data_IF_914724101517
#
_entry.id   IF_914724101517
#
_cell.length_a   1.000
_cell.length_b   1.000
_cell.length_c   1.000
_cell.angle_alpha   90.00
_cell.angle_beta   90.00
_cell.angle_gamma   90.00
#
_symmetry.space_group_name_H-M   'P 1'
#
loop_
_entity.id
_entity.type
_entity.pdbx_description
1 polymer ?
#
# COMPACT_ATOMS: atom_id res chain seq x y z
N UNK A 1 11.52 37.88 -23.00
CA UNK A 1 10.33 37.17 -22.24
C UNK A 1 11.12 36.05 -21.18
N UNK A 2 10.79 36.54 -20.04
CA UNK A 2 11.31 35.93 -18.98
C UNK A 2 10.54 34.45 -18.68
N UNK A 3 11.14 33.67 -18.47
CA UNK A 3 10.03 31.96 -18.18
C UNK A 3 9.99 32.47 -16.76
N UNK A 4 8.74 32.43 -16.39
CA UNK A 4 8.37 32.60 -15.28
C UNK A 4 9.15 30.95 -14.40
N UNK A 5 9.96 31.11 -13.45
CA UNK A 5 9.93 29.84 -12.87
C UNK A 5 9.19 29.87 -11.83
N UNK A 6 8.36 28.49 -12.41
CA UNK A 6 7.35 27.88 -11.54
C UNK A 6 7.29 27.35 -10.26
N UNK A 7 7.28 28.16 -8.99
CA UNK A 7 8.03 28.22 -8.13
C UNK A 7 7.33 26.63 -6.75
N UNK A 8 8.22 25.85 -6.75
CA UNK A 8 7.56 24.54 -6.50
C UNK A 8 7.29 23.99 -5.36
N UNK A 9 7.52 25.26 -3.86
CA UNK A 9 7.08 25.60 -2.65
C UNK A 9 6.24 27.23 -2.12
N UNK A 10 4.96 26.92 -2.01
CA UNK A 10 4.57 27.58 -1.33
C UNK A 10 4.62 27.63 0.08
N UNK A 11 4.75 29.16 0.94
CA UNK A 11 4.80 28.98 2.35
C UNK A 11 3.72 29.63 2.49
N UNK A 12 2.80 29.60 3.39
CA UNK A 12 2.06 30.63 4.04
C UNK A 12 2.48 30.97 5.24
N UNK A 13 2.18 31.89 5.75
CA UNK A 13 2.52 32.60 6.74
C UNK A 13 1.88 33.44 7.43
N UNK A 14 1.53 33.11 8.69
CA UNK A 14 0.27 33.95 9.35
C UNK A 14 1.34 34.91 10.81
N UNK A 15 2.64 34.20 11.08
CA UNK A 15 3.48 34.83 12.07
C UNK A 15 4.89 34.77 11.60
N UNK A 16 5.16 35.81 10.76
CA UNK A 16 6.56 35.97 10.13
C UNK A 16 7.02 35.63 11.08
N UNK A 17 7.68 36.43 12.61
CA UNK A 17 8.59 36.55 13.69
C UNK A 17 8.54 34.69 14.52
N UNK A 18 8.03 34.47 14.30
CA UNK A 18 7.45 32.93 15.01
C UNK A 18 8.10 31.84 14.23
N UNK A 19 8.56 31.90 12.49
CA UNK A 19 8.72 31.12 11.77
C UNK A 19 9.54 31.82 10.77
N UNK A 20 10.28 32.73 11.45
CA UNK A 20 11.76 33.36 10.74
C UNK A 20 12.84 31.87 10.45
N UNK A 21 13.19 30.84 11.49
CA UNK A 21 14.36 30.00 11.47
C UNK A 21 14.18 29.18 10.35
N UNK A 22 12.23 29.28 10.03
CA UNK A 22 11.57 27.97 9.28
C UNK A 22 12.04 28.63 7.61
N UNK A 23 11.99 29.66 7.65
CA UNK A 23 11.49 30.50 6.23
C UNK A 23 13.28 30.66 6.03
N UNK A 24 14.59 31.02 7.31
CA UNK A 24 15.67 31.19 6.88
C UNK A 24 16.52 29.85 5.89
N UNK A 25 15.81 28.66 6.54
CA UNK A 25 16.41 27.56 6.26
C UNK A 25 15.75 27.58 4.77
N UNK A 26 14.45 27.40 4.71
CA UNK A 26 13.85 27.31 3.25
C UNK A 26 14.56 28.05 2.20
N UNK A 27 14.69 29.24 2.45
CA UNK A 27 15.55 30.84 1.92
C UNK A 27 17.28 29.74 1.45
N UNK A 28 17.68 29.35 2.20
CA UNK A 28 19.32 28.90 2.32
C UNK A 28 18.91 27.47 1.09
N UNK A 29 18.19 26.81 1.21
CA UNK A 29 17.90 25.63 0.44
C UNK A 29 17.60 25.00 -0.66
N UNK A 30 15.81 26.14 -1.06
CA UNK A 30 15.38 26.12 -1.87
C UNK A 30 15.38 27.31 -3.07
N UNK A 31 15.63 27.36 -4.09
CA UNK A 31 15.74 28.35 -5.29
C UNK A 31 14.18 28.65 -5.59
N UNK A 32 13.43 27.52 -5.86
CA UNK A 32 11.96 27.96 -5.84
C UNK A 32 10.60 27.99 -5.18
N UNK A 33 11.18 28.84 -4.13
CA UNK A 33 10.33 29.22 -3.44
C UNK A 33 9.51 30.29 -3.34
N UNK A 34 7.97 30.27 -2.85
CA UNK A 34 7.42 31.76 -2.66
C UNK A 34 6.52 31.85 -1.40
N UNK A 35 6.30 32.79 -0.84
CA UNK A 35 5.48 33.42 0.08
C UNK A 35 4.49 34.32 0.32
N UNK A 36 3.61 33.74 0.69
CA UNK A 36 1.86 34.24 1.05
C UNK A 36 1.60 34.60 2.75
N UNK A 37 0.82 35.63 2.68
CA UNK A 37 -0.04 35.60 4.28
C UNK A 37 -1.38 35.99 4.05
N UNK A 38 -2.13 36.02 2.92
CA UNK A 38 -3.35 35.95 2.90
C UNK A 38 -3.99 35.09 2.43
N UNK A 39 -5.09 34.61 2.07
CA UNK A 39 -5.70 33.61 1.81
C UNK A 39 -5.85 33.85 0.35
N UNK A 40 -6.33 35.41 -0.02
CA UNK A 40 -6.17 35.95 -1.56
C UNK A 40 -4.71 35.58 -2.08
N UNK A 41 -3.98 35.94 -1.69
CA UNK A 41 -2.59 35.42 -2.56
C UNK A 41 -2.40 33.67 -2.71
N UNK A 42 -2.38 33.07 -1.63
CA UNK A 42 -2.43 31.88 -1.57
C UNK A 42 -3.42 30.81 -3.05
N UNK A 43 -4.51 31.63 -2.71
CA UNK A 43 -5.61 31.54 -3.95
C UNK A 43 -4.55 31.33 -5.45
N UNK A 44 -4.43 32.75 -5.65
CA UNK A 44 -3.58 32.61 -6.88
C UNK A 44 -2.55 32.00 -7.37
N UNK A 45 -1.50 31.99 -6.08
CA UNK A 45 -0.13 31.28 -5.98
C UNK A 45 -0.77 29.61 -6.58
N UNK A 46 -1.49 28.71 -6.08
CA UNK A 46 -2.15 28.02 -6.54
C UNK A 46 -2.18 27.76 -7.93
N UNK A 47 -3.26 28.87 -8.56
CA UNK A 47 -3.25 28.60 -9.86
C UNK A 47 -2.06 28.97 -10.50
N UNK A 48 -1.37 29.96 -10.52
CA UNK A 48 -0.33 30.93 -10.95
C UNK A 48 1.29 29.90 -11.22
N UNK A 49 1.42 29.26 -9.95
CA UNK A 49 2.69 28.35 -9.81
C UNK A 49 2.38 27.15 -9.62
N UNK A 50 1.58 26.23 -9.58
CA UNK A 50 0.93 24.93 -9.24
C UNK A 50 2.41 24.32 -8.73
N UNK A 51 2.40 24.91 -7.19
CA UNK A 51 3.51 24.45 -6.53
C UNK A 51 3.04 22.80 -6.31
N UNK A 52 4.32 22.17 -6.01
CA UNK A 52 4.42 20.75 -5.52
C UNK A 52 4.40 20.52 -3.87
N UNK A 53 4.63 21.45 -3.30
CA UNK A 53 4.38 21.67 -1.51
C UNK A 53 3.85 22.94 -1.23
N UNK A 54 3.01 22.90 -0.31
CA UNK A 54 2.75 24.01 0.13
C UNK A 54 2.70 23.49 1.96
N UNK A 55 3.77 24.44 2.24
CA UNK A 55 3.80 24.63 4.02
C UNK A 55 3.25 25.41 4.35
N UNK A 56 2.29 25.25 5.37
CA UNK A 56 1.42 26.06 5.94
C UNK A 56 1.15 26.33 7.80
N UNK A 57 1.67 27.35 8.04
CA UNK A 57 2.29 28.12 9.46
C UNK A 57 0.53 28.51 10.10
N UNK A 58 0.15 27.90 10.95
CA UNK A 58 -0.47 28.24 12.14
C UNK A 58 -0.66 28.08 13.45
N UNK A 59 -1.15 28.89 14.62
CA UNK A 59 -0.87 28.71 16.15
C UNK A 59 -1.34 27.49 16.82
N UNK A 60 -2.29 26.41 15.24
CA UNK A 60 -2.95 25.36 15.94
C UNK A 60 -2.93 24.90 14.52
N UNK A 61 -2.80 22.75 14.44
CA UNK A 61 -3.22 22.22 13.36
C UNK A 61 -4.32 22.58 12.80
N UNK A 62 -6.10 23.46 13.71
CA UNK A 62 -7.07 23.18 12.72
C UNK A 62 -6.85 24.39 11.85
N UNK A 63 -6.08 25.54 12.24
CA UNK A 63 -6.05 26.99 11.53
C UNK A 63 -5.42 26.22 10.28
N UNK A 64 -4.22 26.01 10.63
CA UNK A 64 -3.87 25.14 8.66
C UNK A 64 -4.81 24.70 7.86
N UNK A 65 -5.55 23.55 8.45
CA UNK A 65 -6.31 22.71 7.90
C UNK A 65 -7.32 24.26 7.12
N UNK A 66 -8.20 24.33 8.14
CA UNK A 66 -9.05 25.50 7.69
C UNK A 66 -8.75 26.36 6.62
N UNK A 67 -7.38 27.16 6.77
CA UNK A 67 -6.82 27.95 5.75
C UNK A 67 -6.84 26.91 4.26
N UNK A 68 -6.26 25.90 4.51
CA UNK A 68 -6.27 24.70 2.96
C UNK A 68 -6.90 24.69 2.35
N UNK A 69 -8.13 24.02 3.32
CA UNK A 69 -9.52 23.72 2.96
C UNK A 69 -10.61 24.69 2.24
N UNK A 70 -10.38 25.79 3.31
CA UNK A 70 -11.30 26.96 2.59
C UNK A 70 -9.98 27.86 1.33
N UNK A 71 -9.13 27.41 0.60
CA UNK A 71 -8.67 27.87 -0.62
C UNK A 71 -9.43 27.05 -1.73
N UNK A 72 -9.08 25.54 -1.46
CA UNK A 72 -9.84 24.75 -2.21
C UNK A 72 -11.02 24.39 -2.18
N UNK A 73 -11.63 25.04 -1.34
CA UNK A 73 -13.79 25.57 -1.45
C UNK A 73 -13.38 26.59 -2.46
N UNK A 74 -12.79 27.92 -2.40
CA UNK A 74 -12.75 28.98 -3.40
C UNK A 74 -11.98 28.34 -4.60
N UNK A 75 -11.69 27.46 -4.71
CA UNK A 75 -10.70 27.18 -6.31
C UNK A 75 -11.61 25.97 -6.84
N UNK A 76 -12.81 25.44 -6.07
CA UNK A 76 -13.94 24.44 -6.79
C UNK A 76 -13.89 24.50 -7.96
N UNK A 77 -13.93 25.38 -8.46
CA UNK A 77 -14.32 25.72 -9.83
C UNK A 77 -13.08 25.96 -10.66
N UNK A 78 -11.70 25.78 -10.38
CA UNK A 78 -10.40 25.52 -10.90
C UNK A 78 -9.92 23.64 -10.83
N UNK A 79 -9.13 23.71 -12.23
CA UNK A 79 -7.83 22.84 -12.12
C UNK A 79 -7.16 22.61 -11.19
N UNK A 80 -6.86 21.98 -9.81
CA UNK A 80 -5.18 22.48 -9.50
C UNK A 80 -4.50 21.09 -9.56
N UNK A 81 -3.56 21.50 -9.69
CA UNK A 81 -2.49 20.44 -9.90
C UNK A 81 -2.27 19.68 -8.45
N UNK A 82 -1.83 17.82 -8.39
CA UNK A 82 -1.45 17.69 -7.11
C UNK A 82 -0.58 18.27 -6.19
N UNK A 83 -0.35 18.36 -5.23
CA UNK A 83 0.65 19.30 -4.12
C UNK A 83 -0.08 18.47 -2.95
N UNK A 84 1.20 18.68 -2.40
CA UNK A 84 1.50 17.83 -0.62
C UNK A 84 1.23 18.98 0.11
N UNK A 85 0.89 18.60 1.66
CA UNK A 85 0.64 19.75 2.16
C UNK A 85 1.14 19.67 3.64
N UNK A 86 1.99 20.38 4.45
CA UNK A 86 2.58 20.41 5.73
C UNK A 86 2.30 20.90 6.48
N UNK A 87 1.78 20.85 7.38
CA UNK A 87 1.44 21.44 8.47
C UNK A 87 2.82 21.99 9.69
N UNK A 88 3.19 23.71 9.73
CA UNK A 88 4.26 23.82 10.64
C UNK A 88 3.26 24.03 11.98
N UNK A 89 3.34 23.14 12.79
CA UNK A 89 2.71 23.30 14.17
C UNK A 89 4.02 23.73 15.36
N UNK A 90 2.67 24.57 16.75
CA UNK A 90 3.55 24.54 18.06
C UNK A 90 2.96 23.14 18.00
N UNK A 91 5.12 22.83 19.65
CA UNK A 91 5.01 21.18 20.28
C UNK A 91 3.39 20.73 20.74
N UNK A 92 2.45 21.55 21.25
CA UNK A 92 1.57 21.65 21.32
C UNK A 92 0.18 20.60 21.14
N UNK A 93 0.47 20.70 19.67
CA UNK A 93 -0.68 20.13 18.92
C UNK A 93 0.27 18.76 18.03
N UNK A 94 1.19 18.31 18.27
CA UNK A 94 2.09 17.00 18.25
C UNK A 94 1.20 16.03 17.71
N UNK A 95 0.33 15.46 18.60
CA UNK A 95 -0.55 14.44 19.15
C UNK A 95 -1.41 14.60 17.58
N UNK A 96 -2.01 15.50 17.72
CA UNK A 96 -3.41 16.19 16.37
C UNK A 96 -2.79 16.05 15.53
N UNK A 97 -1.06 16.42 14.68
CA UNK A 97 -0.98 16.46 13.61
C UNK A 97 -0.35 15.21 13.08
N UNK A 98 0.00 14.19 14.06
CA UNK A 98 0.22 12.95 13.99
C UNK A 98 -0.83 12.16 13.63
N UNK A 99 -1.92 12.09 14.20
CA UNK A 99 -3.22 11.05 14.34
C UNK A 99 -3.53 11.79 12.63
N UNK A 100 -3.50 13.16 12.16
CA UNK A 100 -3.96 13.97 10.92
C UNK A 100 -3.20 13.56 9.64
N UNK A 101 -1.73 13.11 10.14
CA UNK A 101 -0.97 12.70 9.10
C UNK A 101 -1.06 11.33 8.96
N UNK A 102 -1.14 10.32 10.43
CA UNK A 102 -1.59 9.04 10.24
C UNK A 102 -2.92 8.77 9.29
N UNK A 103 -4.17 9.64 9.12
CA UNK A 103 -4.96 9.37 8.98
C UNK A 103 -5.21 10.17 7.63
N UNK A 104 -4.10 10.52 6.81
CA UNK A 104 -3.89 11.08 5.69
C UNK A 104 -4.62 12.25 5.42
N UNK A 105 -5.09 13.07 6.33
CA UNK A 105 -5.46 14.49 6.53
C UNK A 105 -4.58 15.42 5.55
N UNK A 106 -3.17 15.33 5.94
CA UNK A 106 -1.69 15.80 5.47
C UNK A 106 -0.85 14.87 5.33
N UNK A 107 -0.06 15.29 4.44
CA UNK A 107 0.88 14.53 3.56
C UNK A 107 2.58 14.78 4.93
N UNK A 108 2.38 15.73 5.60
CA UNK A 108 3.52 15.34 6.76
C UNK A 108 3.34 16.74 7.61
N UNK A 109 3.90 16.74 8.33
CA UNK A 109 3.90 17.84 9.87
C UNK A 109 5.30 18.33 10.55
N UNK A 110 5.87 19.20 11.03
CA UNK A 110 7.13 19.40 11.51
C UNK A 110 6.11 20.87 12.46
N UNK A 111 7.42 20.11 13.96
CA UNK A 111 7.04 21.24 15.12
C UNK A 111 7.78 22.28 14.97
N UNK A 112 7.52 23.60 14.14
CA UNK A 112 8.04 24.72 13.99
C UNK A 112 8.45 25.80 15.42
N UNK A 113 7.54 25.25 16.19
CA UNK A 113 7.72 26.91 17.29
C UNK A 113 7.58 25.30 18.82
N UNK A 114 8.74 25.80 19.20
CA UNK A 114 10.28 26.23 18.37
C UNK A 114 10.61 25.16 17.48
N UNK A 115 11.66 25.59 16.69
CA UNK A 115 12.12 24.75 15.71
C UNK A 115 13.52 23.87 16.47
N UNK A 116 13.34 22.56 16.74
CA UNK A 116 14.34 21.96 17.40
C UNK A 116 15.36 21.27 16.42
N UNK A 117 14.82 20.62 15.45
CA UNK A 117 15.10 20.15 14.08
C UNK A 117 15.51 21.01 12.65
N UNK A 118 15.98 21.60 12.84
CA UNK A 118 16.75 22.29 10.89
C UNK A 118 16.73 21.72 10.16
N UNK A 119 17.10 20.77 9.86
CA UNK A 119 17.10 19.75 8.59
C UNK A 119 16.28 19.03 8.35
N UNK A 120 15.23 18.99 9.40
CA UNK A 120 13.65 18.11 9.43
C UNK A 120 13.03 18.39 8.04
N UNK A 121 12.86 20.05 8.01
CA UNK A 121 12.04 20.73 6.70
C UNK A 121 12.24 20.36 5.46
N UNK A 122 13.47 20.34 5.34
CA UNK A 122 14.76 20.11 4.15
C UNK A 122 14.28 18.49 3.61
N UNK A 123 14.44 17.67 4.71
CA UNK A 123 14.05 16.48 4.46
C UNK A 123 12.65 16.32 4.04
N UNK A 124 11.60 16.91 4.40
CA UNK A 124 10.24 16.51 4.50
C UNK A 124 10.25 16.99 3.07
N UNK A 125 10.29 18.37 2.50
CA UNK A 125 10.21 18.59 1.05
C UNK A 125 11.04 17.99 0.09
N UNK A 126 11.95 17.15 0.59
CA UNK A 126 12.85 16.47 -0.86
C UNK A 126 12.71 15.07 -0.80
N UNK A 127 11.39 14.81 0.24
CA UNK A 127 10.65 13.04 0.25
C UNK A 127 9.25 13.72 -0.83
N UNK A 128 9.13 14.57 -0.13
CA UNK A 128 7.30 15.06 -1.19
C UNK A 128 7.48 15.35 -2.19
N UNK A 129 8.87 15.61 -2.73
CA UNK A 129 8.98 15.70 -4.36
C UNK A 129 9.23 14.70 -4.41
N UNK A 130 10.14 13.74 -4.18
CA UNK A 130 10.22 12.15 -4.54
C UNK A 130 9.04 11.41 -5.12
N UNK A 131 8.15 11.76 -3.77
CA UNK A 131 7.14 10.85 -4.13
C UNK A 131 5.94 11.24 -5.24
N UNK A 132 5.90 12.47 -5.67
CA UNK A 132 5.15 13.37 -6.66
C UNK A 132 5.81 12.78 -8.04
N UNK A 133 6.91 12.55 -7.91
CA UNK A 133 7.98 12.09 -9.46
C UNK A 133 8.68 13.56 -9.91
N UNK A 134 9.15 14.39 -9.02
CA UNK A 134 9.52 15.80 -9.13
C UNK A 134 10.93 15.06 -9.01
N UNK A 135 11.62 14.39 -9.72
CA UNK A 135 13.19 13.86 -9.73
C UNK A 135 14.03 15.12 -9.80
N UNK A 136 14.88 15.58 -9.00
CA UNK A 136 15.68 16.27 -9.44
C UNK A 136 17.17 15.68 -9.98
N UNK A 137 16.05 15.62 -11.15
CA UNK A 137 17.49 15.00 -12.29
C UNK A 137 18.53 16.17 -11.97
N UNK A 138 19.92 15.46 -11.74
CA UNK A 138 21.05 16.17 -11.90
C UNK A 138 21.52 16.74 -10.11
N UNK A 139 20.76 16.32 -9.34
CA UNK A 139 21.40 16.34 -7.69
C UNK A 139 21.75 15.10 -6.90
N UNK A 140 20.96 13.76 -7.19
CA UNK A 140 21.16 13.46 -6.11
C UNK A 140 22.62 12.37 -6.19
N UNK A 141 22.78 11.71 -7.73
CA UNK A 141 24.19 11.25 -7.84
C UNK A 141 25.07 12.62 -7.27
N UNK A 142 25.45 13.55 -8.17
CA UNK A 142 26.16 14.76 -8.07
C UNK A 142 26.26 15.24 -6.18
N UNK A 143 25.05 15.04 -5.92
CA UNK A 143 25.14 16.05 -4.09
C UNK A 143 25.24 14.43 -3.40
N UNK A 144 25.16 13.19 -3.84
CA UNK A 144 25.98 12.67 -2.63
C UNK A 144 27.42 12.41 -2.53
N UNK A 145 28.32 12.83 -3.78
CA UNK A 145 29.56 12.78 -3.81
C UNK A 145 29.80 14.37 -2.92
N UNK A 146 29.22 15.49 -3.64
CA UNK A 146 29.54 16.65 -2.95
C UNK A 146 29.43 16.95 -1.58
N UNK A 147 28.30 15.99 -1.06
CA UNK A 147 27.71 15.87 0.31
C UNK A 147 29.28 15.54 0.87
N UNK A 148 29.24 14.32 0.52
CA UNK A 148 30.34 13.01 1.01
C UNK A 148 31.65 14.41 1.13
N UNK A 149 32.23 14.81 0.04
CA UNK A 149 33.38 15.65 -0.14
C UNK A 149 33.26 17.18 1.07
N UNK A 150 32.04 17.50 1.19
CA UNK A 150 32.02 18.70 2.11
C UNK A 150 32.08 18.44 3.25
N UNK A 151 31.81 16.98 4.76
CA UNK A 151 31.47 16.59 5.37
C UNK A 151 33.30 16.73 6.22
N UNK A 152 33.67 18.04 6.34
CA UNK A 152 34.55 17.89 7.22
C UNK A 152 34.64 17.83 8.38
N UNK A 153 33.51 17.94 8.88
CA UNK A 153 32.71 18.10 10.34
C UNK A 153 33.02 16.70 11.56
N UNK A 154 32.96 15.63 10.49
CA UNK A 154 32.83 14.04 11.19
C UNK A 154 34.79 13.87 11.09
N UNK A 155 34.61 13.17 12.49
CA UNK A 155 36.20 11.98 13.01
C UNK A 155 35.99 11.23 11.60
N UNK A 156 37.18 10.78 11.61
CA UNK A 156 37.70 10.23 10.16
C UNK A 156 36.96 8.69 10.69
N UNK A 157 36.61 8.51 11.71
CA UNK A 157 36.08 6.87 12.16
C UNK A 157 34.55 6.97 11.09
N UNK A 158 34.06 7.39 11.50
CA UNK A 158 32.45 8.78 11.21
C UNK A 158 32.35 8.31 9.68
N UNK A 159 33.79 9.26 8.88
CA UNK A 159 33.93 9.15 7.09
C UNK A 159 34.12 7.90 7.01
N UNK A 160 34.51 6.55 7.51
CA UNK A 160 35.09 6.05 7.10
C UNK A 160 33.76 4.87 6.83
N UNK A 161 33.17 4.96 8.25
CA UNK A 161 31.71 4.09 8.54
C UNK A 161 30.76 4.54 7.44
N UNK A 162 30.14 5.37 7.33
CA UNK A 162 29.20 6.25 6.25
C UNK A 162 29.67 5.51 5.14
N UNK A 163 30.91 5.40 4.59
CA UNK A 163 31.38 5.31 3.36
C UNK A 163 31.08 3.81 2.82
N UNK A 164 31.91 2.91 3.73
CA UNK A 164 31.62 1.42 4.00
C UNK A 164 30.43 1.05 4.17
N UNK A 165 28.76 2.09 4.50
CA UNK A 165 27.59 2.07 4.45
C UNK A 165 27.03 2.07 2.71
N UNK A 166 27.99 3.54 2.11
CA UNK A 166 27.06 3.74 0.96
C UNK A 166 27.61 2.81 0.07
N UNK A 167 28.97 1.89 0.19
CA UNK A 167 29.48 1.41 -0.72
C UNK A 167 28.58 0.11 -0.28
N UNK A 168 28.39 -0.58 0.67
CA UNK A 168 27.03 -1.79 0.39
C UNK A 168 25.89 -1.20 0.26
N UNK A 169 25.22 0.18 0.23
CA UNK A 169 23.94 0.15 -0.18
C UNK A 169 24.40 0.03 -1.90
N UNK A 170 25.17 0.54 -2.15
CA UNK A 170 25.22 0.63 -3.69
C UNK A 170 25.67 -0.58 -4.44
N UNK A 171 26.50 -1.51 -3.46
CA UNK A 171 26.33 -2.79 -4.01
C UNK A 171 25.32 -3.55 -3.67
N UNK A 172 24.27 -3.00 -2.40
CA UNK A 172 22.77 -4.68 -2.62
C UNK A 172 22.14 -3.84 -3.88
N UNK A 173 22.09 -2.38 -4.16
CA UNK A 173 21.20 -1.54 -5.37
C UNK A 173 21.68 -2.40 -6.48
N UNK A 174 23.02 -2.55 -6.66
CA UNK A 174 23.26 -3.00 -8.00
C UNK A 174 22.94 -4.28 -8.15
N UNK A 175 23.25 -5.79 -6.70
CA UNK A 175 22.83 -6.64 -6.84
C UNK A 175 21.25 -6.74 -7.24
N UNK A 176 20.04 -6.34 -6.46
CA UNK A 176 19.07 -6.34 -6.50
C UNK A 176 18.49 -6.26 -8.48
N UNK A 177 19.46 -4.91 -8.87
CA UNK A 177 19.14 -4.57 -10.38
C UNK A 177 18.92 -5.49 -10.86
N UNK A 178 20.95 -5.99 -11.16
CA UNK A 178 21.36 -7.67 -11.56
C UNK A 178 19.89 -8.25 -11.53
N UNK A 179 19.18 -9.34 -10.01
CA UNK A 179 18.40 -10.01 -10.18
C UNK A 179 17.40 -9.44 -10.82
N UNK A 180 16.96 -8.49 -10.93
CA UNK A 180 16.02 -7.58 -11.76
C UNK A 180 15.95 -8.20 -13.18
N UNK A 181 17.48 -8.09 -13.83
CA UNK A 181 17.81 -8.19 -15.59
C UNK A 181 17.46 -9.55 -15.26
N UNK A 182 18.36 -10.62 -14.68
CA UNK A 182 18.21 -12.00 -14.28
C UNK A 182 16.96 -12.57 -14.66
N UNK A 183 15.77 -11.94 -13.85
CA UNK A 183 14.41 -12.46 -14.14
C UNK A 183 13.60 -11.95 -15.44
N UNK A 184 13.94 -11.02 -16.22
CA UNK A 184 13.69 -10.43 -17.10
C UNK A 184 13.87 -11.44 -18.39
N UNK A 185 15.47 -11.95 -18.43
CA UNK A 185 15.85 -12.43 -19.28
C UNK A 185 15.41 -13.94 -19.04
N UNK A 186 15.32 -14.36 -18.09
CA UNK A 186 14.50 -15.58 -17.74
C UNK A 186 12.94 -15.45 -18.21
N UNK A 187 12.02 -14.66 -18.17
CA UNK A 187 10.71 -14.55 -18.81
C UNK A 187 10.96 -14.71 -19.97
N UNK A 188 12.17 -13.35 -20.54
CA UNK A 188 11.74 -13.52 -22.79
C UNK A 188 12.32 -14.95 -22.82
N UNK A 189 13.18 -15.62 -22.10
CA UNK A 189 13.42 -17.17 -22.54
C UNK A 189 12.28 -17.95 -23.14
N UNK A 190 11.26 -18.24 -21.83
CA UNK A 190 10.07 -18.46 -21.55
C UNK A 190 9.04 -18.02 -22.80
N UNK A 191 9.05 -16.70 -22.79
CA UNK A 191 8.12 -16.43 -23.88
C UNK A 191 8.91 -16.81 -24.69
N UNK A 192 9.62 -17.35 -26.13
CA UNK A 192 10.26 -17.75 -26.98
C UNK A 192 10.19 -19.19 -26.81
N UNK A 193 9.98 -19.80 -26.09
CA UNK A 193 9.72 -20.94 -25.98
C UNK A 193 8.29 -21.79 -26.17
N UNK A 194 7.49 -20.64 -25.14
CA UNK A 194 6.18 -20.79 -25.32
C UNK A 194 5.79 -20.35 -27.04
N UNK A 195 6.08 -19.85 -27.61
CA UNK A 195 6.10 -19.18 -29.00
C UNK A 195 6.66 -20.31 -29.83
N UNK A 196 7.18 -21.26 -29.57
CA UNK A 196 7.73 -22.09 -30.67
C UNK A 196 7.08 -23.75 -30.48
N UNK A 197 6.02 -23.73 -29.40
CA UNK A 197 5.35 -25.21 -29.34
C UNK A 197 6.33 -25.87 -28.65
N UNK A 198 7.06 -26.06 -27.85
CA UNK A 198 7.84 -26.51 -26.60
C UNK A 198 7.18 -26.86 -25.40
N UNK A 199 6.83 -27.70 -25.03
CA UNK A 199 6.38 -28.15 -23.68
C UNK A 199 7.57 -27.30 -22.41
N UNK A 200 6.85 -26.41 -22.23
CA UNK A 200 8.11 -25.59 -21.04
C UNK A 200 7.84 -26.17 -19.52
N UNK A 201 8.50 -26.64 -18.84
CA UNK A 201 8.53 -27.11 -17.62
C UNK A 201 8.54 -25.75 -16.66
N UNK A 202 8.18 -24.66 -16.56
CA UNK A 202 7.85 -23.70 -16.13
C UNK A 202 7.82 -23.91 -14.56
N UNK A 203 8.98 -24.18 -14.23
CA UNK A 203 9.24 -24.10 -12.22
C UNK A 203 8.37 -22.80 -11.65
N UNK A 204 6.87 -23.04 -11.58
CA UNK A 204 6.33 -22.10 -11.64
C UNK A 204 6.58 -21.70 -9.76
N UNK A 205 6.67 -22.64 -9.07
CA UNK A 205 7.35 -22.57 -7.61
C UNK A 205 8.83 -21.20 -7.28
N UNK A 206 9.43 -22.08 -8.23
CA UNK A 206 10.65 -21.04 -8.16
C UNK A 206 10.55 -19.66 -8.31
N UNK A 207 9.73 -19.24 -9.95
CA UNK A 207 9.33 -17.88 -10.35
C UNK A 207 8.35 -17.70 -9.27
N UNK A 208 7.40 -17.97 -8.86
CA UNK A 208 6.46 -17.16 -7.15
C UNK A 208 7.47 -17.01 -5.70
N UNK A 209 8.47 -17.84 -5.57
CA UNK A 209 9.40 -17.94 -4.76
C UNK A 209 10.16 -16.76 -4.84
N UNK A 210 10.79 -16.13 -5.80
CA UNK A 210 11.70 -15.12 -6.40
C UNK A 210 10.74 -13.96 -6.60
N UNK A 211 9.42 -13.75 -7.13
CA UNK A 211 8.80 -12.51 -7.07
C UNK A 211 8.12 -12.52 -5.41
N UNK A 212 8.08 -13.36 -4.27
CA UNK A 212 7.55 -13.03 -3.50
C UNK A 212 8.76 -12.58 -2.44
N UNK A 213 10.02 -12.86 -2.72
CA UNK A 213 11.02 -11.91 -2.37
C UNK A 213 11.15 -10.50 -3.04
N UNK A 214 10.77 -9.94 -3.33
CA UNK A 214 10.53 -8.63 -3.99
C UNK A 214 9.80 -7.84 -3.00
N UNK A 215 9.76 -6.97 -2.02
CA UNK A 215 9.46 -6.37 -1.23
C UNK A 215 10.08 -5.01 -1.58
N UNK A 216 9.45 -3.75 -1.90
CA UNK A 216 9.64 -2.34 -1.13
C UNK A 216 9.77 -1.48 -2.68
N UNK A 217 8.35 -1.05 -2.26
CA UNK A 217 7.88 1.13 -2.15
C UNK A 217 8.68 1.75 -3.09
N UNK A 218 9.92 1.40 -3.59
CA UNK A 218 10.43 2.57 -4.53
C UNK A 218 10.90 1.81 -5.89
N UNK A 219 10.62 1.02 -6.62
CA UNK A 219 10.92 0.62 -8.01
C UNK A 219 9.45 0.04 -8.15
N UNK A 220 7.94 0.47 -8.36
CA UNK A 220 6.87 -0.17 -8.75
C UNK A 220 6.69 0.25 -10.56
N UNK A 221 7.65 0.98 -11.15
CA UNK A 221 7.50 0.89 -12.33
C UNK A 221 7.75 -0.50 -13.43
N UNK A 222 9.41 -0.81 -13.02
CA UNK A 222 9.51 -1.79 -13.62
C UNK A 222 9.17 -3.37 -13.12
N UNK A 223 8.84 -3.16 -12.07
CA UNK A 223 7.92 -4.11 -11.47
C UNK A 223 6.66 -4.98 -11.52
N UNK A 224 5.72 -3.94 -12.05
CA UNK A 224 4.64 -4.04 -12.16
C UNK A 224 4.77 -3.92 -13.56
N UNK A 225 5.57 -3.89 -14.66
CA UNK A 225 5.61 -4.52 -15.82
C UNK A 225 6.67 -5.76 -15.87
N UNK A 226 7.29 -6.06 -15.29
CA UNK A 226 7.84 -7.44 -14.73
C UNK A 226 6.58 -8.38 -14.37
N UNK A 227 5.79 -8.32 -13.34
CA UNK A 227 4.29 -8.92 -12.97
C UNK A 227 4.03 -8.90 -14.04
N UNK A 228 3.44 -7.85 -14.49
CA UNK A 228 2.60 -7.88 -15.79
C UNK A 228 2.91 -8.91 -17.25
N UNK A 229 4.08 -9.11 -17.29
CA UNK A 229 4.62 -9.86 -18.42
C UNK A 229 4.21 -11.28 -17.85
N UNK A 230 5.24 -11.64 -16.75
CA UNK A 230 5.08 -12.80 -16.30
C UNK A 230 3.57 -13.70 -15.80
N UNK A 231 2.15 -12.83 -16.06
CA UNK A 231 1.24 -13.39 -15.67
C UNK A 231 0.76 -13.57 -17.27
N UNK A 232 1.34 -12.39 -18.36
CA UNK A 232 1.00 -12.96 -19.63
C UNK A 232 1.30 -14.33 -19.65
N UNK A 233 2.67 -14.70 -19.73
CA UNK A 233 3.08 -15.58 -20.02
C UNK A 233 2.11 -16.67 -19.34
N UNK A 234 1.96 -17.45 -17.90
CA UNK A 234 1.33 -17.85 -17.06
C UNK A 234 -0.01 -17.95 -17.85
N UNK A 235 -0.48 -17.27 -18.31
CA UNK A 235 -2.13 -17.15 -19.42
C UNK A 235 -1.82 -17.87 -20.75
N UNK A 236 -0.79 -17.30 -21.27
CA UNK A 236 -0.56 -18.73 -22.42
C UNK A 236 -0.18 -20.18 -22.47
N UNK A 237 0.40 -20.15 -21.33
CA UNK A 237 0.79 -21.55 -20.70
C UNK A 237 -0.23 -22.52 -20.52
N UNK A 238 -1.34 -21.73 -19.78
CA UNK A 238 -2.34 -22.45 -19.33
C UNK A 238 -3.88 -22.51 -19.91
N UNK A 239 -3.60 -21.79 -21.36
CA UNK A 239 -4.82 -21.62 -22.73
C UNK A 239 -4.04 -23.26 -23.21
N UNK A 240 -2.66 -23.35 -23.34
CA UNK A 240 -2.39 -24.33 -24.34
C UNK A 240 -2.60 -25.89 -23.33
N UNK A 241 -2.42 -25.63 -22.02
CA UNK A 241 -2.99 -27.09 -21.28
C UNK A 241 -4.39 -27.07 -21.39
N UNK A 242 -5.40 -26.62 -21.67
CA UNK A 242 -6.48 -26.55 -21.27
C UNK A 242 -7.15 -27.05 -22.92
N UNK A 243 -6.18 -27.04 -23.97
CA UNK A 243 -6.21 -27.36 -25.48
C UNK A 243 -6.35 -28.78 -25.18
N UNK A 244 -6.00 -29.86 -24.37
CA UNK A 244 -4.82 -30.87 -24.33
C UNK A 244 -5.71 -32.35 -23.35
N UNK A 245 -7.09 -31.69 -22.89
CA UNK A 245 -7.47 -32.95 -21.90
C UNK A 245 -8.82 -33.35 -22.77
N UNK A 246 -8.68 -34.27 -23.49
CA UNK A 246 -10.28 -35.25 -23.60
C UNK A 246 -10.02 -36.52 -22.64
N UNK A 247 -10.94 -36.66 -22.21
CA UNK A 247 -11.47 -37.76 -20.97
C UNK A 247 -11.00 -38.96 -21.25
N UNK A 248 -10.22 -40.08 -20.59
CA UNK A 248 -10.05 -41.52 -20.82
C UNK A 248 -9.91 -41.70 -19.12
N UNK A 249 -10.87 -42.50 -19.19
CA UNK A 249 -11.45 -43.32 -18.05
C UNK A 249 -10.14 -44.39 -17.13
N UNK A 250 -10.58 -44.47 -15.82
CA UNK A 250 -9.40 -45.67 -14.94
C UNK A 250 -8.66 -45.37 -14.49
N UNK A 251 -8.19 -45.64 -13.33
CA UNK A 251 -8.99 -46.56 -11.91
C UNK A 251 -7.65 -46.61 -11.26
N UNK A 252 -7.87 -46.88 -10.03
CA UNK A 252 -7.18 -47.35 -8.79
C UNK A 252 -5.52 -46.91 -8.12
N UNK A 253 -4.81 -47.08 -7.51
CA UNK A 253 -5.00 -47.41 -6.10
C UNK A 253 -3.87 -47.34 -5.11
N UNK A 254 -3.94 -47.84 -3.68
CA UNK A 254 -3.13 -47.63 -2.85
C UNK A 254 -2.32 -46.49 -2.16
N UNK A 255 -2.68 -46.38 -0.53
CA UNK A 255 -2.09 -47.22 0.58
C UNK A 255 -1.22 -46.80 0.53
N UNK A 256 -0.81 -46.76 2.14
CA UNK A 256 0.55 -46.56 3.15
C UNK A 256 1.23 -45.54 3.34
N UNK A 257 2.03 -45.27 4.21
CA UNK A 257 1.77 -45.45 5.71
C UNK A 257 3.02 -44.54 6.86
N UNK A 258 2.51 -44.23 7.60
CA UNK A 258 3.80 -44.19 8.91
C UNK A 258 4.54 -43.29 8.75
N UNK A 259 4.67 -42.13 9.61
CA UNK A 259 5.30 -41.65 11.15
C UNK A 259 6.40 -41.97 11.65
N UNK A 260 7.10 -40.66 11.81
CA UNK A 260 8.09 -40.66 13.45
C UNK A 260 8.10 -39.31 14.25
N UNK A 261 7.94 -39.00 14.87
CA UNK A 261 8.08 -37.81 15.91
C UNK A 261 9.60 -37.32 16.23
N UNK A 262 9.97 -36.29 16.63
CA UNK A 262 10.75 -36.43 17.73
C UNK A 262 10.85 -34.99 17.88
N UNK A 263 10.15 -34.47 19.14
CA UNK A 263 10.64 -33.28 20.29
C UNK A 263 11.51 -32.20 20.57
N UNK A 264 12.46 -31.05 20.53
CA UNK A 264 11.85 -30.46 21.38
C UNK A 264 12.61 -29.07 21.34
N UNK A 265 12.21 -27.85 21.56
CA UNK A 265 12.44 -27.08 22.40
C UNK A 265 11.28 -26.06 22.22
N UNK A 266 10.67 -25.17 23.52
CA UNK A 266 9.60 -24.59 23.53
C UNK A 266 10.36 -23.20 23.57
N UNK A 267 10.55 -22.53 22.60
CA UNK A 267 10.76 -20.67 22.50
C UNK A 267 10.66 -20.33 21.05
N UNK A 268 9.24 -20.57 20.89
CA UNK A 268 8.66 -19.21 20.09
C UNK A 268 7.43 -19.22 20.34
N UNK A 269 6.82 -18.03 20.68
CA UNK A 269 5.22 -17.61 20.83
C UNK A 269 5.21 -17.57 19.57
N UNK A 270 5.25 -17.79 18.81
CA UNK A 270 4.90 -17.16 17.09
C UNK A 270 3.70 -16.86 16.12
N UNK A 271 3.46 -15.88 16.02
CA UNK A 271 1.73 -15.85 15.73
C UNK A 271 1.55 -15.73 14.35
N UNK A 272 1.00 -17.32 14.20
CA UNK A 272 0.73 -17.91 12.80
C UNK A 272 -0.11 -16.93 12.04
N UNK A 273 0.17 -15.86 11.10
CA UNK A 273 -0.68 -15.73 10.20
C UNK A 273 -1.37 -16.28 9.37
N UNK A 274 -2.53 -15.86 8.78
CA UNK A 274 -3.48 -16.98 8.37
C UNK A 274 -4.61 -17.78 9.01
N UNK A 275 -4.77 -16.96 10.33
CA UNK A 275 -6.06 -17.93 11.07
C UNK A 275 -7.49 -16.99 10.53
N UNK A 276 -8.28 -18.31 10.62
CA UNK A 276 -9.63 -17.53 10.60
C UNK A 276 -9.88 -17.77 12.61
N UNK A 277 -10.45 -16.66 12.91
CA UNK A 277 -10.25 -16.23 14.09
C UNK A 277 -11.57 -16.79 14.82
N UNK A 278 -11.74 -17.96 15.55
CA UNK A 278 -13.25 -18.97 16.04
C UNK A 278 -12.71 -20.35 16.14
N UNK A 279 -12.17 -20.78 16.69
CA UNK A 279 -11.84 -22.26 17.07
C UNK A 279 -12.91 -23.00 17.81
N UNK A 280 -13.66 -22.21 18.96
CA UNK A 280 -14.51 -22.54 19.37
C UNK A 280 -16.25 -21.94 19.10
N UNK A 281 -16.54 -22.44 18.18
CA UNK A 281 -17.81 -22.39 17.86
C UNK A 281 -18.63 -23.72 18.16
N UNK A 282 -19.37 -24.24 18.74
CA UNK A 282 -20.39 -25.36 18.89
C UNK A 282 -20.72 -25.79 17.65
N UNK A 283 -20.37 -27.39 17.13
CA UNK A 283 -20.89 -27.87 15.64
C UNK A 283 -22.32 -27.39 15.50
N UNK A 284 -23.28 -26.87 16.81
CA UNK A 284 -24.74 -27.12 16.31
C UNK A 284 -25.15 -26.07 16.04
N UNK A 285 -24.13 -24.99 16.31
CA UNK A 285 -24.79 -23.68 15.91
C UNK A 285 -24.08 -22.88 14.67
N UNK A 286 -23.86 -23.76 13.74
CA UNK A 286 -23.46 -23.11 12.18
C UNK A 286 -24.26 -23.56 11.26
N UNK A 287 -25.19 -22.23 10.23
CA UNK A 287 -25.66 -22.58 9.16
C UNK A 287 -26.88 -23.23 8.64
N UNK A 288 -27.71 -23.25 8.57
CA UNK A 288 -28.96 -24.04 7.56
C UNK A 288 -28.48 -24.11 6.15
N UNK A 289 -28.68 -25.10 5.78
CA UNK A 289 -28.51 -25.46 4.10
C UNK A 289 -29.11 -24.10 3.37
N UNK A 290 -28.32 -23.43 2.41
CA UNK A 290 -28.75 -22.81 1.88
C UNK A 290 -28.59 -23.27 0.64
N UNK A 291 -30.14 -23.62 -0.50
CA UNK A 291 -30.36 -24.20 -1.18
C UNK A 291 -30.04 -22.86 -2.28
N UNK A 292 -28.62 -22.71 -2.57
CA UNK A 292 -28.25 -22.19 -3.71
C UNK A 292 -26.77 -21.89 -4.17
N UNK A 293 -26.47 -21.01 -5.27
CA UNK A 293 -24.95 -20.64 -5.73
C UNK A 293 -24.93 -19.26 -4.43
N UNK A 294 -23.50 -19.58 -4.13
CA UNK A 294 -22.90 -18.57 -2.75
C UNK A 294 -22.86 -16.96 -3.62
N UNK A 295 -23.25 -16.03 -3.03
CA UNK A 295 -22.81 -14.97 -3.37
C UNK A 295 -21.44 -14.70 -2.20
N UNK A 296 -20.14 -14.14 -2.77
CA UNK A 296 -19.30 -13.92 -2.08
C UNK A 296 -19.34 -11.91 -2.74
N UNK A 297 -18.78 -11.29 -1.65
CA UNK A 297 -18.02 -9.67 -2.06
C UNK A 297 -17.12 -9.49 -2.13
N UNK A 298 -16.17 -8.98 -2.66
CA UNK A 298 -14.80 -8.86 -3.00
C UNK A 298 -14.82 -7.32 -2.90
N UNK A 299 -14.03 -6.54 -2.01
CA UNK A 299 -13.80 -5.15 -2.16
C UNK A 299 -12.66 -4.99 -1.99
N UNK A 300 -11.95 -4.17 -3.07
CA UNK A 300 -10.37 -4.25 -2.93
C UNK A 300 -9.87 -3.03 -4.51
N UNK A 301 -9.11 -2.16 -3.86
CA UNK A 301 -8.97 -1.07 -4.54
C UNK A 301 -7.95 -1.09 -5.66
N UNK A 302 -6.78 -2.13 -5.25
CA UNK A 302 -5.90 -2.87 -6.41
C UNK A 302 -6.36 -3.53 -7.57
N UNK A 303 -6.85 -3.25 -8.67
CA UNK A 303 -7.69 -3.83 -9.90
C UNK A 303 -6.62 -5.19 -10.37
N UNK A 304 -5.60 -5.58 -9.86
CA UNK A 304 -4.66 -6.64 -10.22
C UNK A 304 -5.23 -7.65 -9.15
N UNK A 305 -4.99 -7.72 -7.66
CA UNK A 305 -5.54 -8.21 -6.38
C UNK A 305 -7.19 -8.47 -6.76
N UNK A 306 -7.52 -7.26 -7.28
CA UNK A 306 -9.09 -8.17 -7.19
C UNK A 306 -9.71 -8.91 -8.52
N UNK A 307 -9.05 -8.87 -9.89
CA UNK A 307 -9.05 -9.78 -10.59
C UNK A 307 -8.18 -10.88 -10.54
N UNK A 308 -7.50 -10.93 -9.65
CA UNK A 308 -6.33 -12.33 -8.89
C UNK A 308 -7.44 -13.39 -8.07
N UNK A 309 -8.64 -12.31 -7.05
CA UNK A 309 -9.22 -12.78 -6.31
C UNK A 309 -10.16 -13.58 -6.62
N UNK A 310 -10.93 -12.58 -8.06
CA UNK A 310 -12.07 -13.14 -9.02
C UNK A 310 -11.65 -14.01 -9.33
N UNK A 311 -10.96 -13.97 -10.22
CA UNK A 311 -10.05 -15.62 -10.73
C UNK A 311 -10.43 -16.31 -9.70
N UNK A 312 -9.96 -16.89 -8.72
CA UNK A 312 -9.93 -17.54 -7.54
C UNK A 312 -11.04 -17.67 -7.38
N UNK A 313 -12.26 -17.29 -7.22
CA UNK A 313 -13.65 -17.13 -7.02
C UNK A 313 -13.85 -17.89 -7.78
N UNK A 314 -14.24 -17.97 -9.66
CA UNK A 314 -14.56 -18.27 -10.45
C UNK A 314 -14.81 -19.34 -10.57
N UNK A 315 -13.59 -20.18 -9.67
CA UNK A 315 -12.85 -21.82 -10.09
C UNK A 315 -14.46 -22.36 -9.52
N UNK A 316 -14.73 -22.03 -8.19
CA UNK A 316 -15.89 -22.23 -7.20
C UNK A 316 -17.26 -22.44 -7.96
N UNK A 317 -17.41 -21.88 -9.06
CA UNK A 317 -18.43 -21.65 -9.51
C UNK A 317 -19.94 -20.53 -8.92
N UNK A 318 -19.27 -19.70 -8.15
CA UNK A 318 -19.74 -18.95 -7.03
C UNK A 318 -20.24 -17.91 -7.98
N UNK A 319 -21.29 -16.61 -7.43
CA UNK A 319 -21.61 -15.76 -7.69
C UNK A 319 -20.24 -14.50 -7.15
N UNK A 320 -19.25 -13.68 -8.04
CA UNK A 320 -19.00 -12.84 -7.23
C UNK A 320 -19.31 -11.40 -7.67
N UNK A 321 -19.74 -10.45 -6.74
CA UNK A 321 -19.21 -8.86 -6.75
C UNK A 321 -18.42 -8.39 -6.32
N UNK A 322 -17.55 -7.28 -7.30
CA UNK A 322 -16.53 -7.00 -6.72
C UNK A 322 -16.72 -5.76 -7.21
N UNK A 323 -15.84 -4.67 -5.94
CA UNK A 323 -16.36 -3.17 -5.85
C UNK A 323 -14.65 -2.90 -5.46
N UNK A 324 -14.78 -1.84 -5.95
CA UNK A 324 -13.14 -1.33 -5.49
C UNK A 324 -13.41 -0.24 -4.82
N UNK A 325 -14.05 0.43 -3.95
CA UNK A 325 -13.98 1.79 -3.15
C UNK A 325 -15.46 1.45 -2.07
N UNK A 326 -15.12 1.93 -0.62
CA UNK A 326 -15.61 1.13 0.42
C UNK A 326 -17.06 2.10 0.49
N UNK A 327 -17.79 3.04 -0.22
CA UNK A 327 -18.73 3.63 -1.01
C UNK A 327 -19.57 2.67 -1.68
N UNK A 328 -19.00 2.26 -3.04
CA UNK A 328 -19.30 0.60 -3.66
C UNK A 328 -19.70 -0.16 -2.22
N UNK A 329 -18.72 -0.86 -1.38
CA UNK A 329 -19.18 -1.91 -0.71
C UNK A 329 -20.36 -1.14 0.69
N UNK A 330 -20.30 -0.71 0.85
CA UNK A 330 -21.49 -0.10 1.33
C UNK A 330 -22.83 -0.27 1.18
N UNK A 331 -22.65 0.57 -0.54
CA UNK A 331 -23.89 0.13 -1.47
C UNK A 331 -24.51 -1.30 -1.19
N UNK A 332 -23.54 -2.60 -1.16
CA UNK A 332 -23.81 -3.34 -1.94
C UNK A 332 -23.47 -4.26 -0.49
N UNK A 333 -23.37 -3.83 0.32
CA UNK A 333 -23.58 -4.26 1.72
C UNK A 333 -25.51 -4.35 2.37
N UNK A 334 -25.81 -3.03 1.68
CA UNK A 334 -27.01 -1.95 2.07
C UNK A 334 -27.98 -3.27 1.45
N UNK A 335 -27.66 -3.24 -0.01
CA UNK A 335 -28.57 -3.53 -1.20
C UNK A 335 -28.80 -5.22 -1.18
N UNK A 336 -28.19 -5.85 -0.87
CA UNK A 336 -27.93 -7.70 -0.76
C UNK A 336 -27.21 -8.34 0.35
N UNK A 337 -27.86 -9.06 0.68
CA UNK A 337 -26.91 -10.23 1.82
C UNK A 337 -26.16 -10.98 1.07
N UNK A 338 -24.79 -11.25 1.25
CA UNK A 338 -23.71 -12.36 1.26
C UNK A 338 -23.41 -13.05 2.01
N UNK A 339 -22.74 -14.52 1.47
CA UNK A 339 -22.66 -15.19 2.02
C UNK A 339 -20.89 -15.55 2.98
N UNK A 340 -20.53 -14.70 2.11
CA UNK A 340 -18.76 -14.13 2.18
C UNK A 340 -18.48 -13.15 1.86
N UNK A 341 -17.70 -12.38 3.34
CA UNK A 341 -17.08 -10.80 2.22
C UNK A 341 -15.84 -10.65 2.42
N UNK A 342 -15.06 -10.38 1.52
CA UNK A 342 -13.71 -10.33 1.12
C UNK A 342 -13.51 -8.75 1.36
N UNK A 343 -13.07 -8.17 2.48
CA UNK A 343 -12.25 -6.99 2.61
C UNK A 343 -10.89 -6.19 2.84
N UNK A 344 -10.43 -5.62 2.11
CA UNK A 344 -9.33 -5.19 2.19
C UNK A 344 -9.22 -4.09 3.35
N UNK A 345 -8.17 -3.93 4.24
CA UNK A 345 -7.78 -2.65 5.07
C UNK A 345 -8.26 -1.74 4.55
N UNK A 346 -7.24 -1.29 3.80
CA UNK A 346 -7.08 0.37 3.05
C UNK A 346 -7.62 0.19 1.29
N UNK A 347 -8.58 0.98 1.93
CA UNK A 347 -9.40 1.64 0.94
C UNK A 347 -9.21 3.03 0.52
N UNK A 348 -9.40 2.96 -1.03
CA UNK A 348 -8.96 4.90 -0.84
C UNK A 348 -9.74 5.76 -0.74
N UNK A 349 -11.06 5.96 0.00
CA UNK A 349 -12.05 6.77 0.39
C UNK A 349 -12.70 6.31 2.13
N UNK A 350 -11.76 5.01 2.92
CA UNK A 350 -12.79 4.93 4.17
C UNK A 350 -10.88 3.71 4.00
N UNK A 351 -11.04 3.33 5.71
CA UNK A 351 -10.58 2.42 6.15
C UNK A 351 -11.55 1.15 6.36
N UNK A 352 -11.56 0.29 5.94
CA UNK A 352 -11.92 -1.40 5.64
C UNK A 352 -12.61 -1.71 7.02
N UNK A 353 -11.66 -1.83 8.14
CA UNK A 353 -11.99 -2.21 9.31
C UNK A 353 -13.50 -1.33 10.01
N UNK A 354 -13.41 0.00 9.10
CA UNK A 354 -14.82 1.20 9.82
C UNK A 354 -16.24 0.25 9.22
N UNK A 355 -15.39 -0.19 8.10
CA UNK A 355 -17.28 -0.82 7.37
C UNK A 355 -17.37 -2.28 7.47
N UNK A 356 -16.40 -3.43 8.34
CA UNK A 356 -16.78 -4.15 9.25
C UNK A 356 -17.61 -3.87 10.61
N UNK A 357 -17.41 -2.76 11.01
CA UNK A 357 -18.23 -2.25 12.16
C UNK A 357 -19.32 -1.86 12.39
N UNK A 358 -20.07 -1.41 10.86
CA UNK A 358 -21.31 -1.10 10.39
C UNK A 358 -21.82 -2.32 9.98
N UNK A 359 -21.39 -3.54 8.95
CA UNK A 359 -21.77 -4.69 8.73
C UNK A 359 -22.00 -5.72 9.54
N UNK A 360 -21.53 -5.37 10.88
CA UNK A 360 -21.77 -6.24 12.14
C UNK A 360 -22.37 -5.80 13.00
N UNK A 361 -23.21 -4.52 13.04
CA UNK A 361 -24.38 -3.77 13.80
C UNK A 361 -25.78 -5.06 13.46
N UNK A 362 -26.18 -4.96 14.55
CA UNK A 362 -28.02 -5.81 14.61
C UNK A 362 -28.56 -5.73 13.60
N UNK A 363 -28.47 -4.61 13.29
CA UNK A 363 -29.64 -3.39 12.12
C UNK A 363 -29.32 -3.72 10.74
N UNK A 364 -27.89 -4.57 10.37
CA UNK A 364 -27.15 -4.45 8.67
C UNK A 364 -28.17 -5.99 8.20
N UNK A 365 -28.43 -5.92 6.90
CA UNK A 365 -28.52 -6.98 6.23
C UNK A 365 -27.45 -8.18 6.15
N UNK A 366 -25.91 -8.03 6.29
CA UNK A 366 -25.04 -8.93 6.53
C UNK A 366 -24.37 -8.93 8.23
N UNK A 367 -25.07 -8.82 9.04
CA UNK A 367 -24.69 -8.79 10.57
C UNK A 367 -24.17 -10.56 10.87
N UNK A 368 -24.50 -11.10 10.17
CA UNK A 368 -24.09 -12.48 10.44
C UNK A 368 -22.97 -12.73 9.46
N UNK A 369 -23.15 -12.49 8.16
CA UNK A 369 -22.22 -12.43 7.09
C UNK A 369 -20.66 -12.65 7.82
N UNK A 370 -19.96 -13.76 7.31
CA UNK A 370 -18.43 -13.29 7.99
C UNK A 370 -17.54 -12.74 7.39
N UNK A 371 -17.23 -11.43 7.40
CA UNK A 371 -16.07 -10.88 6.80
C UNK A 371 -14.86 -11.37 6.86
N UNK A 372 -14.08 -11.31 6.14
CA UNK A 372 -12.51 -11.71 6.25
C UNK A 372 -11.67 -10.03 5.76
N UNK A 373 -10.96 -10.15 6.56
CA UNK A 373 -9.81 -8.52 6.61
C UNK A 373 -8.79 -9.38 5.46
N UNK A 374 -8.29 -8.70 4.18
CA UNK A 374 -7.94 -8.73 3.50
C UNK A 374 -6.37 -7.54 3.71
N UNK A 375 -5.29 -7.67 3.61
CA UNK A 375 -4.10 -7.09 3.94
C UNK A 375 -2.84 -7.11 3.42
N UNK A 376 -2.09 -6.48 2.96
CA UNK A 376 -0.64 -6.28 2.47
C UNK A 376 0.07 -6.20 3.95
N UNK A 377 -0.60 -5.99 4.91
CA UNK A 377 0.60 -5.41 5.90
C UNK A 377 0.09 -6.97 7.17
N UNK A 378 1.22 -6.76 8.01
CA UNK A 378 1.93 -8.00 9.01
C UNK A 378 1.69 -7.47 10.15
N UNK A 379 1.22 -5.91 10.52
CA UNK A 379 1.15 -5.74 11.87
C UNK A 379 0.05 -6.35 12.84
N UNK A 380 0.15 -6.50 14.08
CA UNK A 380 -0.43 -7.16 14.92
C UNK A 380 -2.01 -6.29 15.57
N UNK A 381 -1.59 -4.60 15.21
CA UNK A 381 -2.51 -3.92 16.37
C UNK A 381 -3.06 -4.04 14.97
N UNK A 382 -3.53 -4.19 13.96
CA UNK A 382 -4.46 -3.74 12.41
C UNK A 382 -5.33 -5.02 12.90
N UNK A 383 -4.58 -6.42 13.02
CA UNK A 383 -5.69 -7.68 12.92
C UNK A 383 -6.27 -7.22 14.23
N UNK A 384 -5.74 -6.85 15.45
CA UNK A 384 -6.77 -6.59 16.52
C UNK A 384 -8.01 -5.92 16.63
N UNK A 385 -7.49 -4.56 16.04
CA UNK A 385 -8.28 -3.74 15.33
C UNK A 385 -9.90 -4.29 14.83
N UNK A 386 -9.63 -4.83 14.00
CA UNK A 386 -10.54 -5.59 12.77
C UNK A 386 -11.20 -6.66 13.20
N UNK A 387 -10.36 -7.66 14.51
CA UNK A 387 -11.63 -8.30 15.13
C UNK A 387 -12.48 -7.75 16.27
N UNK A 388 -11.49 -6.64 16.85
CA UNK A 388 -12.86 -5.99 18.07
C UNK A 388 -13.61 -5.65 16.85
N UNK A 389 -13.96 -5.23 16.16
CA UNK A 389 -14.89 -4.48 15.21
C UNK A 389 -15.92 -5.82 14.57
N UNK A 390 -15.79 -6.82 14.65
CA UNK A 390 -16.40 -8.43 14.25
C UNK A 390 -16.27 -8.58 13.26
N UNK A 391 -14.90 -8.66 12.56
CA UNK A 391 -14.19 -9.16 11.59
C UNK A 391 -14.01 -10.79 11.80
N UNK A 392 -13.96 -11.82 10.96
CA UNK A 392 -14.21 -13.03 11.71
C UNK A 392 -12.83 -13.98 11.08
N UNK A 393 -12.23 -13.40 10.50
CA UNK A 393 -10.70 -13.81 10.16
C UNK A 393 -9.98 -12.68 9.32
N UNK A 394 -8.56 -13.28 9.57
CA UNK A 394 -7.72 -12.23 8.33
C UNK A 394 -6.55 -12.82 7.60
N UNK A 395 -6.49 -12.26 6.34
CA UNK A 395 -5.71 -13.20 5.59
C UNK A 395 -4.66 -12.56 4.58
N UNK A 396 -3.29 -12.61 4.60
CA UNK A 396 -2.41 -11.40 4.28
C UNK A 396 -2.71 -12.15 2.32
N UNK A 397 -2.65 -10.73 1.82
CA UNK A 397 -2.30 -10.90 0.47
C UNK A 397 -1.05 -11.40 0.27
N UNK A 398 -1.27 -11.86 -1.08
CA UNK A 398 -2.40 -12.31 -1.96
C UNK A 398 -2.98 -13.56 -1.42
N UNK A 399 -4.37 -13.31 -1.46
CA UNK A 399 -5.31 -14.57 -1.17
C UNK A 399 -4.34 -15.69 -2.14
N UNK A 400 -4.27 -16.70 -1.08
CA UNK A 400 -3.38 -18.08 -1.90
C UNK A 400 -5.17 -19.01 -1.65
N UNK A 401 -4.67 -19.85 -2.49
CA UNK A 401 -5.59 -20.93 -3.02
C UNK A 401 -6.40 -22.11 -1.73
N UNK A 402 -5.10 -22.41 -0.91
CA UNK A 402 -5.24 -22.83 0.36
C UNK A 402 -5.92 -22.16 1.35
N UNK A 403 -5.53 -20.70 1.67
CA UNK A 403 -6.38 -20.08 2.70
C UNK A 403 -7.75 -19.81 1.85
N UNK A 404 -8.37 -19.96 0.64
CA UNK A 404 -9.42 -19.71 0.56
C UNK A 404 -10.01 -21.16 0.69
N UNK A 405 -9.38 -22.07 0.33
CA UNK A 405 -10.33 -23.15 0.38
C UNK A 405 -10.71 -23.53 1.90
N UNK A 406 -10.01 -23.16 2.95
CA UNK A 406 -10.72 -22.84 4.09
C UNK A 406 -11.72 -22.20 4.43
N UNK A 407 -11.69 -21.23 3.98
CA UNK A 407 -12.38 -20.37 3.99
C UNK A 407 -14.25 -20.49 3.57
N UNK A 408 -14.03 -21.29 2.19
CA UNK A 408 -15.03 -21.92 1.55
C UNK A 408 -15.26 -22.95 3.09
N UNK A 409 -14.32 -23.82 2.85
CA UNK A 409 -14.78 -25.01 4.19
C UNK A 409 -15.23 -24.47 5.15
N UNK A 410 -15.23 -23.79 5.97
CA UNK A 410 -15.59 -23.19 7.35
C UNK A 410 -16.49 -22.62 6.74
N UNK A 411 -16.91 -21.54 5.90
CA UNK A 411 -18.41 -20.14 6.46
C UNK A 411 -19.57 -20.48 5.01
N UNK A 412 -18.84 -21.62 4.18
CA UNK A 412 -19.71 -22.08 2.24
C UNK A 412 -20.22 -23.35 2.80
N UNK A 413 -19.44 -24.07 2.84
CA UNK A 413 -19.76 -25.47 3.10
C UNK A 413 -19.87 -26.58 4.01
N UNK A 414 -21.32 -26.92 4.19
CA UNK A 414 -20.91 -27.92 5.55
C UNK A 414 -22.02 -29.29 4.43
N UNK A 415 -21.06 -30.06 4.07
CA UNK A 415 -20.94 -31.28 3.83
C UNK A 415 -19.30 -31.81 3.36
#
# INVERSE_FOLDING_TARGET
MTQSSEAQIVLYITEPQSDEIVLEVIKKHFEDYVTCDSLRDLCKLLIDTKPKVLLLTGDSLEKSLFTYYRTLEALKSYHLCNHKIVSLIPRQFEREAYEAHAAGIIDDYMIARPVYELHRIILICEHLFTELGVHVQDKEMLAQQTYFSKIDHFDDKIKQALKQGLDYKNQLQSEFESSIVEIENALERAVTRVEMEQSVDLDIAKLQETLSKIKSDQIRPELIKLQARAISLLEKTLDLKTAELTPNTNAEEATTGASTETSADEKDKGYVFNRLYNQDIDPEKVLEKKNGVPSILVVEDDIISLQLTKRLIDKYKMHCDAVTTGRQAFASLTAKKYDLVLMDVNLPDTNGIYIVGQAASQQSLNADTPIIMLSGDKHKATVTKAMQKGAKGYIIKPLQKSSFDRLIEKYISST
#
